data_IF_676610737718
#
_entry.id   IF_676610737718
#
_cell.length_a   1.000
_cell.length_b   1.000
_cell.length_c   1.000
_cell.angle_alpha   90.00
_cell.angle_beta   90.00
_cell.angle_gamma   90.00
#
_symmetry.space_group_name_H-M   'P 1'
#
loop_
_entity.id
_entity.type
_entity.pdbx_description
1 polymer ?
#
# COMPACT_ATOMS: atom_id res chain seq x y z
N UNK A 1 -15.64 7.20 4.39
CA UNK A 1 -15.93 6.32 3.69
C UNK A 1 -16.86 6.69 2.49
N UNK A 2 -16.52 5.97 1.96
CA UNK A 2 -17.78 6.23 0.56
C UNK A 2 -18.66 5.68 0.62
N UNK A 3 -19.74 6.10 0.15
CA UNK A 3 -21.79 6.22 0.53
C UNK A 3 -21.60 4.71 -0.48
N UNK A 4 -22.79 3.94 0.35
CA UNK A 4 -23.20 2.62 -0.75
C UNK A 4 -22.97 3.06 -1.65
N UNK A 5 -22.59 1.29 -2.39
CA UNK A 5 -22.44 1.48 -3.77
C UNK A 5 -21.47 2.47 -4.98
N UNK A 6 -20.81 2.79 -3.85
CA UNK A 6 -19.54 3.50 -4.29
C UNK A 6 -17.92 3.35 -3.75
N UNK A 7 -17.36 3.17 -4.59
CA UNK A 7 -16.44 2.59 -4.10
C UNK A 7 -15.21 3.84 -4.37
N UNK A 8 -13.80 3.94 -3.68
CA UNK A 8 -12.54 4.70 -3.13
C UNK A 8 -11.62 4.14 -3.29
N UNK A 9 -10.48 4.86 -4.24
CA UNK A 9 -8.99 4.30 -4.14
C UNK A 9 -8.03 5.85 -3.45
N UNK A 10 -7.32 4.96 -2.81
CA UNK A 10 -6.59 5.60 -1.42
C UNK A 10 -4.92 5.35 -2.99
N UNK A 11 -4.39 6.43 -3.34
CA UNK A 11 -3.08 6.35 -3.49
C UNK A 11 -2.39 7.14 -2.63
N UNK A 12 -1.32 6.07 -1.61
CA UNK A 12 -1.25 6.45 -0.67
C UNK A 12 -2.28 6.37 0.81
N UNK A 13 -2.41 6.16 2.22
CA UNK A 13 -3.36 5.43 3.24
C UNK A 13 -2.62 6.22 4.67
N UNK A 14 -2.87 5.69 5.41
CA UNK A 14 -2.95 6.01 6.38
C UNK A 14 -1.92 5.23 7.14
N UNK A 15 -1.40 4.14 6.32
CA UNK A 15 -0.03 3.45 6.43
C UNK A 15 1.68 4.41 6.21
N UNK A 16 1.01 5.45 5.79
CA UNK A 16 2.11 6.30 6.12
C UNK A 16 2.91 6.45 7.31
N UNK A 17 1.91 6.49 8.51
CA UNK A 17 2.56 6.64 9.96
C UNK A 17 2.98 5.45 10.71
N UNK A 18 3.16 3.73 9.70
CA UNK A 18 4.16 2.75 9.83
C UNK A 18 5.21 2.90 8.87
N UNK A 19 5.24 3.63 7.96
CA UNK A 19 6.07 3.71 6.41
C UNK A 19 6.93 5.21 6.79
N UNK A 20 6.33 6.06 5.72
CA UNK A 20 7.45 7.43 5.55
C UNK A 20 7.52 8.18 6.77
N UNK A 21 6.51 8.55 7.63
CA UNK A 21 6.67 8.87 9.03
C UNK A 21 7.53 8.27 10.03
N UNK A 22 7.60 7.16 10.33
CA UNK A 22 8.45 6.25 11.00
C UNK A 22 10.03 6.26 10.75
N UNK A 23 10.19 6.53 8.93
CA UNK A 23 11.82 6.43 8.84
C UNK A 23 11.94 8.04 8.28
N UNK A 24 11.50 9.03 8.74
CA UNK A 24 11.42 10.18 8.69
C UNK A 24 11.79 10.74 9.90
N UNK A 25 11.16 10.10 10.97
CA UNK A 25 11.05 10.40 12.27
C UNK A 25 9.87 11.54 12.39
N UNK A 26 9.25 11.55 11.62
CA UNK A 26 7.70 12.60 11.77
C UNK A 26 6.79 12.11 12.97
N UNK A 27 7.07 10.80 13.15
CA UNK A 27 5.99 9.96 14.31
C UNK A 27 7.17 9.32 15.29
N UNK A 28 7.09 10.03 16.52
CA UNK A 28 7.71 9.20 17.71
C UNK A 28 7.56 7.21 17.65
N UNK A 29 8.20 7.05 18.44
CA UNK A 29 8.02 5.22 18.08
C UNK A 29 7.34 4.99 18.76
N UNK A 30 6.44 5.72 20.39
CA UNK A 30 5.10 4.99 20.57
C UNK A 30 4.15 5.62 19.58
N UNK A 31 3.97 6.60 18.87
CA UNK A 31 3.04 7.06 17.99
C UNK A 31 3.16 5.60 17.03
N UNK A 32 3.73 5.81 16.24
CA UNK A 32 3.93 3.89 14.92
C UNK A 32 3.70 3.07 15.66
N UNK A 33 3.95 2.64 16.92
CA UNK A 33 4.19 1.20 16.91
C UNK A 33 3.04 1.06 18.08
N UNK A 34 2.15 2.16 18.10
CA UNK A 34 0.46 1.84 18.88
C UNK A 34 -0.37 1.87 17.78
N UNK A 35 0.03 2.69 16.56
CA UNK A 35 -0.50 2.67 15.09
C UNK A 35 -0.79 1.39 14.16
N UNK A 36 -0.25 0.05 14.39
CA UNK A 36 -0.94 -0.96 13.91
C UNK A 36 -2.23 -1.56 14.53
N UNK A 37 -2.19 -1.63 15.63
CA UNK A 37 -3.53 -1.99 16.50
C UNK A 37 -4.34 -1.05 16.03
N UNK A 38 -4.42 0.42 15.83
CA UNK A 38 -5.09 1.07 15.69
C UNK A 38 -5.87 1.56 13.95
N UNK A 39 -5.09 0.63 13.41
CA UNK A 39 -5.60 0.06 11.83
C UNK A 39 -5.86 -1.10 11.43
N UNK A 40 -5.77 -1.55 12.54
CA UNK A 40 -6.45 -2.96 12.42
C UNK A 40 -7.81 -2.97 13.06
N UNK A 41 -7.60 -2.32 14.26
CA UNK A 41 -9.33 -2.04 14.72
C UNK A 41 -10.80 -0.90 13.51
N UNK A 42 -9.64 0.01 13.04
CA UNK A 42 -10.05 0.88 12.16
C UNK A 42 -10.76 0.03 11.05
N UNK A 43 -9.90 -0.73 10.38
CA UNK A 43 -10.07 -1.96 8.91
C UNK A 43 -11.19 -2.68 9.64
N UNK A 44 -11.05 -3.50 10.44
CA UNK A 44 -12.73 -4.25 11.33
C UNK A 44 -13.64 -3.44 11.23
N UNK A 45 -13.63 -2.18 11.43
CA UNK A 45 -14.78 -1.12 11.50
C UNK A 45 -15.75 -0.91 10.38
N UNK A 46 -15.00 -1.09 9.39
CA UNK A 46 -14.97 -0.81 7.57
C UNK A 46 -15.12 -2.25 7.26
N UNK A 47 -15.11 -3.50 7.68
CA UNK A 47 -15.51 -4.76 7.28
C UNK A 47 -16.68 -4.99 7.83
N UNK A 48 -17.17 -4.82 9.68
CA UNK A 48 -18.01 -5.24 10.10
C UNK A 48 -19.48 -4.21 9.58
N UNK A 49 -19.14 -2.96 8.55
CA UNK A 49 -20.34 -2.05 7.98
C UNK A 49 -20.06 -2.52 6.58
N UNK A 50 -19.74 -3.81 6.30
CA UNK A 50 -20.29 -4.07 5.07
C UNK A 50 -19.47 -3.72 4.11
N UNK A 51 -17.69 -2.83 4.43
CA UNK A 51 -17.13 -2.63 3.36
C UNK A 51 -16.22 -3.33 2.90
N UNK A 52 -15.84 -3.95 1.44
CA UNK A 52 -14.46 -4.70 1.21
C UNK A 52 -13.51 -3.83 1.29
N UNK A 53 -12.50 -4.46 1.53
CA UNK A 53 -11.39 -3.62 2.03
C UNK A 53 -10.30 -4.65 1.36
N UNK A 54 -9.74 -4.05 0.10
CA UNK A 54 -8.37 -4.75 -0.37
C UNK A 54 -6.97 -3.71 -0.76
N UNK A 55 -6.30 -4.53 -0.09
CA UNK A 55 -4.66 -3.30 0.04
C UNK A 55 -3.61 -3.72 -0.64
N UNK A 56 -2.73 -2.91 -1.40
CA UNK A 56 -1.95 -3.27 -2.23
C UNK A 56 -0.65 -2.97 -1.91
N UNK A 57 0.51 -3.71 -1.56
CA UNK A 57 2.08 -3.70 -1.84
C UNK A 57 2.47 -4.17 -3.30
N UNK A 58 3.00 -2.34 -4.22
CA UNK A 58 3.83 -2.83 -4.99
C UNK A 58 4.72 -2.88 -4.77
N UNK A 59 5.18 -4.16 -5.35
CA UNK A 59 6.97 -4.09 -4.97
C UNK A 59 7.78 -4.33 -6.07
N UNK A 60 8.86 -3.68 -5.96
CA UNK A 60 9.78 -3.57 -7.06
C UNK A 60 11.23 -3.76 -6.84
N UNK A 61 12.51 -4.05 -7.38
CA UNK A 61 13.40 -4.45 -7.08
C UNK A 61 13.92 -3.15 -6.89
N UNK A 62 15.60 -3.10 -6.33
CA UNK A 62 16.05 -1.74 -6.02
C UNK A 62 16.64 -1.70 -7.37
N UNK A 63 16.85 -2.42 -8.67
CA UNK A 63 17.41 -2.08 -9.71
C UNK A 63 16.32 -1.24 -10.65
N UNK A 64 14.60 -2.20 -10.33
CA UNK A 64 14.17 -1.22 -11.74
C UNK A 64 13.66 0.18 -10.96
N UNK A 65 13.87 0.31 -9.48
CA UNK A 65 13.53 1.64 -8.78
C UNK A 65 14.50 2.59 -9.65
N UNK A 66 15.65 2.23 -9.73
CA UNK A 66 16.48 3.13 -10.41
C UNK A 66 16.43 3.57 -11.78
N UNK A 67 16.17 2.18 -12.69
CA UNK A 67 15.83 2.52 -14.28
C UNK A 67 14.60 3.11 -13.97
N UNK A 68 13.70 3.22 -13.83
CA UNK A 68 12.24 4.32 -13.69
C UNK A 68 12.55 5.65 -13.04
N UNK A 69 13.77 5.71 -12.48
CA UNK A 69 14.11 7.36 -11.77
C UNK A 69 14.50 7.66 -13.34
N UNK A 70 15.56 7.10 -13.49
CA UNK A 70 16.46 7.75 -14.91
C UNK A 70 15.55 8.25 -16.24
N UNK A 71 14.44 7.55 -15.99
CA UNK A 71 13.67 7.41 -17.41
C UNK A 71 12.80 8.60 -17.52
N UNK A 72 12.77 8.71 -15.76
CA UNK A 72 11.44 9.79 -15.70
C UNK A 72 11.93 11.53 -15.61
N UNK A 73 13.46 11.58 -15.59
CA UNK A 73 14.25 12.34 -15.98
C UNK A 73 14.52 12.37 -16.98
N UNK A 74 14.60 11.77 -17.90
CA UNK A 74 14.78 11.65 -19.50
C UNK A 74 13.38 12.25 -20.38
N UNK A 75 12.51 12.13 -19.36
CA UNK A 75 11.15 12.30 -20.21
C UNK A 75 10.57 13.63 -19.83
N UNK A 76 10.44 14.60 -20.72
CA UNK A 76 10.01 15.94 -20.31
C UNK A 76 9.05 16.34 -19.37
N UNK A 77 7.78 15.51 -19.70
CA UNK A 77 6.52 15.46 -19.14
C UNK A 77 6.17 14.65 -17.79
N UNK A 78 7.59 13.55 -17.37
CA UNK A 78 7.33 12.92 -16.29
C UNK A 78 8.26 13.41 -15.52
N UNK A 79 9.21 14.72 -15.61
CA UNK A 79 10.30 15.18 -14.61
C UNK A 79 9.46 15.70 -13.39
N UNK A 80 8.41 16.22 -13.53
CA UNK A 80 7.96 16.80 -12.22
C UNK A 80 7.63 15.25 -10.96
N UNK A 81 7.87 14.27 -11.17
CA UNK A 81 7.57 12.46 -10.74
C UNK A 81 8.64 12.24 -9.99
N UNK A 82 9.76 13.19 -10.47
CA UNK A 82 11.14 12.75 -9.22
C UNK A 82 11.65 14.16 -8.85
N UNK A 83 12.04 14.03 -7.63
CA UNK A 83 12.97 14.77 -7.12
C UNK A 83 13.91 14.59 -5.90
N UNK A 84 14.63 15.19 -5.48
CA UNK A 84 15.72 14.66 -4.96
C UNK A 84 15.66 14.19 -3.66
N UNK A 85 14.29 14.33 -2.59
CA UNK A 85 13.99 13.43 -1.67
C UNK A 85 13.52 12.05 -2.52
N UNK A 86 12.78 11.34 -3.35
CA UNK A 86 12.88 10.34 -4.31
C UNK A 86 14.28 9.53 -3.96
N UNK A 87 15.39 10.47 -4.36
CA UNK A 87 16.92 9.45 -4.16
C UNK A 87 17.27 9.40 -2.47
N UNK A 88 17.09 10.61 -1.93
CA UNK A 88 17.34 10.26 -0.57
C UNK A 88 16.45 9.19 0.28
N UNK A 89 15.00 9.36 -0.02
CA UNK A 89 14.12 7.89 0.04
C UNK A 89 14.62 6.58 -0.11
N UNK A 90 15.53 6.53 -1.32
CA UNK A 90 16.41 5.01 -2.09
C UNK A 90 17.53 4.94 -0.79
N UNK A 91 18.19 5.62 -0.25
CA UNK A 91 18.91 5.52 0.38
C UNK A 91 18.93 4.64 1.40
N UNK A 92 17.62 4.87 2.11
CA UNK A 92 16.74 4.13 3.39
C UNK A 92 16.42 3.07 2.53
N UNK A 93 16.68 2.29 1.96
CA UNK A 93 15.48 1.21 1.05
C UNK A 93 16.03 -0.07 2.33
N UNK A 94 16.80 -0.14 2.87
CA UNK A 94 16.85 -1.30 3.71
C UNK A 94 15.41 -1.21 5.36
N UNK A 95 15.54 0.43 5.52
CA UNK A 95 14.61 0.61 6.25
C UNK A 95 12.95 1.10 5.97
N UNK A 96 12.77 1.11 5.05
CA UNK A 96 11.51 0.79 4.27
C UNK A 96 11.14 -0.90 4.00
N UNK A 97 12.73 -1.45 3.98
CA UNK A 97 11.96 -3.08 3.66
C UNK A 97 11.73 -3.64 5.24
N UNK A 98 12.52 -3.09 6.11
CA UNK A 98 11.86 -3.83 7.34
C UNK A 98 10.60 -3.18 8.04
N UNK A 99 10.37 -1.84 7.61
CA UNK A 99 9.00 -1.32 7.73
C UNK A 99 8.17 -1.55 7.20
N UNK A 100 7.98 -2.01 5.61
CA UNK A 100 7.22 -3.08 5.13
C UNK A 100 6.94 -4.67 5.76
N UNK A 101 7.51 -4.81 5.98
CA UNK A 101 8.05 -6.31 6.64
C UNK A 101 6.86 -6.55 7.52
N UNK A 102 6.85 -5.51 8.45
CA UNK A 102 6.42 -5.28 10.51
C UNK A 102 5.11 -4.94 9.93
N UNK A 103 4.58 -3.87 8.53
CA UNK A 103 3.28 -3.96 8.26
C UNK A 103 3.02 -4.82 7.72
N UNK A 104 3.32 -5.47 7.24
CA UNK A 104 2.45 -6.81 6.32
C UNK A 104 2.19 -7.86 7.51
N UNK A 105 3.08 -7.98 8.28
CA UNK A 105 2.77 -9.24 9.60
C UNK A 105 1.78 -8.81 10.66
N UNK A 106 2.00 -7.34 10.71
CA UNK A 106 0.97 -6.83 11.32
C UNK A 106 -0.51 -6.61 11.77
N UNK A 107 -0.42 -6.19 10.03
CA UNK A 107 -2.15 -5.82 9.23
C UNK A 107 -2.29 -6.66 8.48
N UNK A 108 -2.06 -7.69 8.48
CA UNK A 108 -2.46 -8.74 7.29
C UNK A 108 -3.74 -9.39 8.48
N UNK A 109 -4.95 -9.10 8.12
CA UNK A 109 -5.98 -9.70 8.95
C UNK A 109 -6.82 -10.56 8.03
N UNK A 110 -7.49 -11.70 8.52
CA UNK A 110 -8.46 -12.51 7.11
C UNK A 110 -9.36 -11.58 6.70
N UNK A 111 -10.04 -10.19 6.85
CA UNK A 111 -10.77 -9.81 6.06
C UNK A 111 -10.03 -8.81 5.66
N UNK A 112 -9.05 -8.10 5.76
CA UNK A 112 -8.71 -7.07 5.23
C UNK A 112 -7.14 -7.47 4.72
N UNK A 113 -6.80 -8.94 3.81
CA UNK A 113 -5.46 -9.18 3.51
C UNK A 113 -4.58 -7.79 2.85
N UNK A 114 -3.27 -8.32 3.04
CA UNK A 114 -2.49 -7.39 1.38
C UNK A 114 -2.34 -8.06 0.71
N UNK A 115 -2.42 -7.86 -0.57
CA UNK A 115 -1.57 -8.02 -1.81
C UNK A 115 -0.37 -7.57 -2.29
N UNK A 116 0.50 -8.04 -2.03
CA UNK A 116 1.76 -7.74 -2.39
C UNK A 116 2.27 -8.69 -3.81
N UNK A 117 2.24 -7.48 -4.69
CA UNK A 117 2.26 -7.67 -6.44
C UNK A 117 3.87 -7.20 -6.52
N UNK A 118 4.18 -8.30 -6.87
CA UNK A 118 5.51 -8.04 -8.25
C UNK A 118 5.40 -7.42 -9.50
N UNK A 119 6.14 -5.95 -8.88
CA UNK A 119 5.53 -4.97 -9.76
C UNK A 119 6.64 -3.97 -10.97
N UNK A 120 7.72 -4.79 -11.10
CA UNK A 120 8.77 -4.97 -12.39
C UNK A 120 8.30 -4.81 -13.40
N UNK A 121 7.20 -5.80 -13.78
CA UNK A 121 5.96 -5.66 -14.65
C UNK A 121 4.97 -4.54 -14.92
N UNK A 122 4.94 -3.51 -15.38
CA UNK A 122 3.99 -2.69 -14.94
C UNK A 122 2.49 -3.82 -15.67
N UNK A 123 2.63 -4.43 -16.64
CA UNK A 123 1.61 -4.78 -17.46
C UNK A 123 1.17 -5.79 -16.53
N UNK A 124 2.12 -6.65 -16.00
CA UNK A 124 1.32 -7.77 -14.96
C UNK A 124 0.75 -7.45 -13.71
N UNK A 125 1.71 -6.47 -13.50
CA UNK A 125 1.39 -5.68 -12.14
C UNK A 125 -0.47 -5.18 -11.92
N UNK A 126 -0.68 -4.23 -13.22
CA UNK A 126 -2.24 -3.85 -13.23
C UNK A 126 -3.13 -5.36 -13.39
N UNK A 127 -2.36 -6.21 -14.06
CA UNK A 127 -3.75 -7.14 -14.12
C UNK A 127 -4.14 -7.55 -12.84
N UNK A 128 -2.63 -7.73 -12.21
CA UNK A 128 -3.14 -8.80 -11.24
C UNK A 128 -3.59 -7.98 -9.58
N UNK A 129 -3.29 -6.77 -9.91
CA UNK A 129 -4.39 -5.86 -9.15
C UNK A 129 -6.20 -5.93 -9.27
N UNK A 130 -6.11 -5.93 -10.54
CA UNK A 130 -7.63 -6.17 -11.01
C UNK A 130 -8.29 -7.86 -10.70
N UNK A 131 -7.47 -8.58 -10.97
CA UNK A 131 -7.90 -10.35 -10.56
C UNK A 131 -8.00 -10.25 -9.16
N UNK A 132 -6.98 -9.43 -8.23
CA UNK A 132 -7.22 -9.87 -6.78
C UNK A 132 -8.86 -8.52 -6.42
N UNK A 133 -9.18 -7.88 -6.89
CA UNK A 133 -9.93 -6.89 -6.67
C UNK A 133 -11.68 -7.80 -7.28
N UNK A 134 -11.11 -8.22 -7.98
CA UNK A 134 -12.65 -9.17 -8.94
C UNK A 134 -12.71 -10.06 -7.62
N UNK A 135 -11.61 -11.10 -7.72
CA UNK A 135 -11.42 -12.45 -6.58
C UNK A 135 -12.52 -11.93 -5.26
N UNK A 136 -11.72 -11.14 -4.62
CA UNK A 136 -12.60 -10.34 -3.06
C UNK A 136 -13.44 -9.85 -3.29
N UNK A 137 -14.09 -9.18 -4.48
CA UNK A 137 -15.54 -8.84 -4.70
C UNK A 137 -15.97 -10.08 -4.74
N UNK A 138 -16.10 -10.80 -5.66
CA UNK A 138 -16.91 -12.30 -5.65
C UNK A 138 -17.01 -12.65 -4.30
N UNK A 139 -15.99 -13.18 -3.75
CA UNK A 139 -16.47 -13.61 -1.99
C UNK A 139 -16.72 -13.09 -1.61
N UNK A 140 -16.64 -11.50 -1.14
CA UNK A 140 -17.16 -10.66 -0.56
C UNK A 140 -19.01 -10.76 -0.52
N UNK A 141 -19.43 -11.09 -1.64
CA UNK A 141 -20.88 -10.74 -2.09
C UNK A 141 -21.59 -12.50 -2.00
N UNK A 142 -20.73 -13.30 -2.16
CA UNK A 142 -21.02 -14.46 -1.88
C UNK A 142 -21.22 -15.05 -0.54
N UNK A 143 -21.05 -14.54 0.22
CA UNK A 143 -20.41 -14.27 1.61
C UNK A 143 -21.54 -13.75 2.34
N UNK A 144 -22.47 -12.76 1.66
CA UNK A 144 -23.65 -11.64 1.87
C UNK A 144 -24.77 -12.34 1.32
N UNK A 145 -24.84 -13.59 0.88
CA UNK A 145 -25.84 -14.02 0.45
C UNK A 145 -26.24 -15.42 1.10
N UNK A 146 -25.24 -16.23 1.57
CA UNK A 146 -25.25 -16.81 2.73
C UNK A 146 -25.95 -16.71 4.42
#
# INVERSE_FOLDING_TARGET
MPPVGKFVIFDRTWYGRVLVERIEGFATPAEWQRAYDEINDFESQLVERGYFVAKFWLHISPEEQLARFQAREDTPYKQHKITEEDYRNREKWDDYVKAVDQMLLRTTTDDARWHVIPANDKRYARVAVLKAINKGLARALRAAED
#
